data_IF_264649569672
#
_entry.id   IF_264649569672
#
_cell.length_a   1.000
_cell.length_b   1.000
_cell.length_c   1.000
_cell.angle_alpha   90.00
_cell.angle_beta   90.00
_cell.angle_gamma   90.00
#
_symmetry.space_group_name_H-M   'P 1'
#
loop_
_entity.id
_entity.type
_entity.pdbx_description
1 polymer ?
#
# COMPACT_ATOMS: atom_id res chain seq x y z
N UNK A 1 13.69 -4.03 13.87
CA UNK A 1 13.80 -5.17 14.69
C UNK A 1 12.91 -6.35 14.86
N UNK A 2 13.43 -7.70 14.51
CA UNK A 2 12.79 -9.02 14.19
C UNK A 2 10.93 -8.85 14.81
N UNK A 3 11.24 -8.69 16.41
CA UNK A 3 9.94 -8.75 16.86
C UNK A 3 8.43 -7.95 16.70
N UNK A 4 9.12 -6.93 15.76
CA UNK A 4 7.97 -6.07 15.19
C UNK A 4 7.25 -6.80 14.07
N UNK A 5 8.53 -7.68 13.27
CA UNK A 5 8.10 -8.53 11.81
C UNK A 5 6.91 -9.62 12.59
N UNK A 6 7.32 -9.84 13.33
CA UNK A 6 6.41 -11.55 13.70
C UNK A 6 5.42 -11.20 14.56
N UNK A 7 5.21 -9.77 15.23
CA UNK A 7 3.92 -9.35 16.19
C UNK A 7 2.94 -9.11 14.71
N UNK A 8 3.68 -8.53 13.43
CA UNK A 8 2.90 -7.98 12.41
C UNK A 8 2.72 -9.38 11.49
N UNK A 9 2.89 -10.52 11.54
CA UNK A 9 3.07 -11.46 10.69
C UNK A 9 3.44 -11.43 9.75
N UNK A 10 4.45 -10.63 9.19
CA UNK A 10 4.96 -10.69 8.03
C UNK A 10 6.45 -11.92 8.25
N UNK A 11 6.74 -11.46 8.96
CA UNK A 11 8.11 -13.14 9.10
C UNK A 11 7.39 -14.61 8.79
N UNK A 12 6.12 -14.90 9.27
CA UNK A 12 5.44 -16.26 9.34
C UNK A 12 4.56 -15.77 7.72
N UNK A 13 3.80 -15.17 7.14
CA UNK A 13 3.49 -14.93 5.83
C UNK A 13 4.17 -14.49 4.64
N UNK A 14 5.60 -13.82 5.05
CA UNK A 14 6.23 -12.90 3.57
C UNK A 14 7.75 -13.23 4.06
N UNK A 15 8.30 -14.21 4.83
CA UNK A 15 9.54 -13.95 4.84
C UNK A 15 10.20 -14.58 3.72
N UNK A 16 9.93 -15.06 2.56
CA UNK A 16 10.76 -15.58 1.30
C UNK A 16 10.61 -14.17 0.66
N UNK A 17 9.86 -13.01 0.63
CA UNK A 17 9.73 -12.09 -0.06
C UNK A 17 10.46 -10.83 0.80
N UNK A 18 10.85 -10.90 1.79
CA UNK A 18 12.05 -10.04 2.53
C UNK A 18 13.64 -10.18 2.26
N UNK A 19 14.43 -9.15 2.57
CA UNK A 19 15.51 -9.21 2.46
C UNK A 19 16.44 -10.64 3.89
N UNK A 20 17.08 -10.76 3.86
CA UNK A 20 17.59 -11.50 4.44
C UNK A 20 17.90 -10.65 5.83
N UNK A 21 17.60 -11.20 6.95
CA UNK A 21 18.04 -10.81 8.46
C UNK A 21 19.08 -9.60 8.40
N UNK A 22 19.60 -8.63 8.80
CA UNK A 22 21.46 -7.98 9.55
C UNK A 22 21.17 -8.10 10.87
N UNK A 23 21.87 -9.42 11.03
CA UNK A 23 22.32 -9.84 12.61
C UNK A 23 23.57 -8.77 12.85
N UNK A 24 22.92 -8.00 13.87
CA UNK A 24 23.71 -6.43 14.55
C UNK A 24 23.84 -6.44 16.04
N UNK A 25 24.54 -5.57 16.69
CA UNK A 25 24.90 -4.94 17.71
C UNK A 25 24.92 -6.48 19.16
N UNK A 26 25.74 -7.02 18.52
CA UNK A 26 26.26 -8.17 19.80
C UNK A 26 27.87 -7.52 19.82
N UNK A 27 28.05 -7.51 20.98
CA UNK A 27 29.31 -7.19 21.55
C UNK A 27 29.61 -8.18 22.71
N UNK A 28 30.97 -8.49 22.37
CA UNK A 28 32.41 -9.49 22.59
C UNK A 28 33.45 -9.15 23.92
N UNK A 29 33.19 -9.84 24.52
CA UNK A 29 34.46 -9.73 25.70
C UNK A 29 35.92 -9.88 24.84
N UNK A 30 36.45 -9.85 25.83
CA UNK A 30 38.31 -9.76 24.91
C UNK A 30 38.52 -10.89 25.11
N UNK A 31 38.06 -11.95 25.31
CA UNK A 31 38.00 -13.01 25.35
C UNK A 31 37.71 -14.15 24.20
N UNK A 32 36.64 -13.25 23.15
CA UNK A 32 36.00 -13.58 22.01
C UNK A 32 34.42 -14.31 22.41
N UNK A 33 34.01 -14.34 24.22
CA UNK A 33 32.97 -14.78 24.37
C UNK A 33 31.57 -13.51 24.53
N UNK A 34 30.69 -14.13 24.10
CA UNK A 34 29.15 -12.85 23.69
C UNK A 34 28.84 -12.27 25.12
N UNK A 35 29.33 -11.05 25.71
CA UNK A 35 28.59 -10.67 26.05
C UNK A 35 27.12 -9.82 26.34
N UNK A 36 26.57 -9.61 25.28
CA UNK A 36 25.73 -9.22 24.56
C UNK A 36 25.40 -9.85 23.25
N UNK A 37 23.94 -10.63 23.42
CA UNK A 37 23.88 -11.23 21.72
C UNK A 37 23.07 -9.88 20.98
N UNK A 38 23.04 -10.36 19.59
CA UNK A 38 22.93 -9.58 18.48
C UNK A 38 21.16 -9.57 18.39
N UNK A 39 20.97 -8.56 17.38
CA UNK A 39 19.44 -8.87 17.35
C UNK A 39 19.47 -8.81 15.91
N UNK A 40 18.50 -9.41 15.35
CA UNK A 40 18.10 -9.07 13.50
C UNK A 40 17.20 -7.88 13.08
N UNK A 41 17.47 -7.35 12.34
CA UNK A 41 17.15 -6.37 11.67
C UNK A 41 16.94 -6.32 10.43
N UNK A 42 15.83 -6.17 9.95
CA UNK A 42 15.05 -6.70 9.09
C UNK A 42 14.79 -5.25 8.23
N UNK A 43 15.09 -4.99 7.00
CA UNK A 43 14.83 -4.29 5.38
C UNK A 43 12.80 -3.97 5.77
N UNK A 44 12.75 -2.61 5.75
CA UNK A 44 10.87 -2.92 5.76
C UNK A 44 10.43 -3.47 4.65
N UNK A 45 9.11 -4.22 4.36
CA UNK A 45 8.78 -4.38 2.99
C UNK A 45 7.67 -3.76 2.55
N UNK A 46 6.80 -3.36 4.14
CA UNK A 46 5.59 -1.88 4.01
C UNK A 46 6.27 -1.13 5.09
N UNK A 47 5.03 -0.75 5.00
CA UNK A 47 5.43 0.71 5.89
C UNK A 47 4.32 0.57 7.03
N UNK A 48 2.92 -0.54 6.96
CA UNK A 48 2.10 -0.57 8.03
C UNK A 48 2.77 -1.00 9.46
N UNK A 49 3.50 -1.67 9.80
CA UNK A 49 3.95 -2.32 11.14
C UNK A 49 4.62 -1.01 11.93
N UNK A 50 5.02 0.45 11.17
CA UNK A 50 5.67 1.70 11.50
C UNK A 50 3.95 2.21 12.28
N UNK A 51 3.33 2.30 11.19
CA UNK A 51 2.11 3.13 11.19
C UNK A 51 1.27 2.76 12.39
N UNK A 52 1.24 1.70 12.62
CA UNK A 52 0.42 0.53 13.76
C UNK A 52 1.25 1.11 15.26
N UNK A 53 2.45 1.56 15.50
CA UNK A 53 3.33 2.08 16.21
C UNK A 53 3.11 3.21 16.37
N UNK A 54 2.99 3.88 15.08
CA UNK A 54 2.71 5.53 15.67
C UNK A 54 0.75 5.54 16.46
N UNK A 55 0.15 4.79 15.76
CA UNK A 55 -0.86 4.68 16.31
C UNK A 55 -1.24 4.56 17.65
N UNK A 56 -0.39 3.84 18.22
CA UNK A 56 -0.68 2.94 19.33
C UNK A 56 0.55 4.18 20.61
N UNK A 57 1.10 4.82 19.86
CA UNK A 57 1.89 5.74 20.78
C UNK A 57 1.51 6.34 21.92
N UNK A 58 0.58 6.74 21.32
CA UNK A 58 -0.60 7.58 22.54
C UNK A 58 -1.67 7.39 22.47
N UNK A 59 -2.81 7.10 23.96
CA UNK A 59 -4.65 6.89 23.58
C UNK A 59 -5.40 8.13 22.41
N UNK A 60 -6.21 7.21 22.02
CA UNK A 60 -6.64 8.02 20.55
C UNK A 60 -8.35 8.22 20.97
N UNK A 61 -8.99 9.07 20.72
CA UNK A 61 -10.69 8.93 20.73
C UNK A 61 -11.04 9.12 19.63
N UNK A 62 -12.48 8.18 19.76
CA UNK A 62 -13.25 8.50 18.55
C UNK A 62 -13.74 9.73 17.65
N UNK A 63 -13.73 10.71 18.04
CA UNK A 63 -13.15 12.00 17.82
C UNK A 63 -12.21 12.57 16.91
N UNK A 64 -11.26 11.63 16.67
CA UNK A 64 -9.56 11.37 15.83
C UNK A 64 -10.22 11.20 14.30
N UNK A 65 -11.10 9.79 14.74
CA UNK A 65 -11.44 8.70 13.67
C UNK A 65 -12.71 9.51 12.85
N UNK A 66 -11.99 9.63 10.92
CA UNK A 66 -10.93 8.85 10.87
C UNK A 66 -10.03 9.12 11.06
N UNK A 67 -8.63 8.65 11.29
CA UNK A 67 -7.15 8.89 11.14
C UNK A 67 -6.55 8.39 9.83
N UNK A 68 -6.00 9.19 8.93
CA UNK A 68 -5.16 8.87 7.69
C UNK A 68 -3.79 9.26 8.07
N UNK A 69 -2.64 8.07 8.06
CA UNK A 69 -1.38 8.35 8.57
C UNK A 69 -0.85 8.20 6.56
N UNK A 70 -0.28 8.51 6.35
CA UNK A 70 0.22 8.50 5.07
C UNK A 70 1.94 8.72 4.53
N UNK A 71 2.84 8.02 3.76
CA UNK A 71 3.97 8.21 3.91
C UNK A 71 4.12 7.67 2.37
N UNK A 72 5.59 8.20 1.90
CA UNK A 72 6.30 8.26 0.66
C UNK A 72 7.24 7.32 1.42
N UNK A 73 7.10 6.09 1.62
CA UNK A 73 8.08 5.16 2.42
C UNK A 73 8.66 4.12 1.51
N UNK A 74 10.33 4.52 1.31
CA UNK A 74 10.88 3.38 0.68
C UNK A 74 10.97 1.89 1.26
N UNK A 75 10.42 1.54 0.32
CA UNK A 75 10.68 -0.23 0.79
C UNK A 75 11.75 -1.23 0.11
N UNK A 76 11.72 -2.14 0.57
CA UNK A 76 12.36 -3.68 -0.05
C UNK A 76 11.80 -4.73 0.11
N UNK A 77 12.21 -5.23 -0.87
CA UNK A 77 11.41 -6.62 -1.25
C UNK A 77 12.32 -7.42 -1.92
N UNK A 78 12.79 -8.58 -1.62
CA UNK A 78 13.36 -9.86 -2.11
C UNK A 78 12.91 -10.13 -3.66
N UNK A 79 12.94 -9.06 -4.76
CA UNK A 79 12.39 -10.36 -5.73
C UNK A 79 13.40 -10.72 -6.69
N UNK A 80 12.90 -11.95 -7.00
CA UNK A 80 14.20 -12.92 -7.58
C UNK A 80 14.70 -12.52 -9.18
N UNK A 81 16.04 -12.24 -9.30
CA UNK A 81 16.66 -11.44 -10.31
C UNK A 81 15.96 -11.96 -11.69
N UNK A 82 15.50 -13.32 -11.89
CA UNK A 82 14.77 -13.10 -13.08
C UNK A 82 13.73 -12.73 -13.31
N UNK A 83 12.80 -11.77 -12.25
CA UNK A 83 11.56 -11.35 -12.57
C UNK A 83 11.96 -9.71 -12.82
N UNK A 84 12.96 -9.29 -12.43
CA UNK A 84 13.32 -7.65 -12.04
C UNK A 84 13.47 -7.28 -13.60
N UNK A 85 12.30 -5.83 -13.76
CA UNK A 85 12.37 -5.52 -14.94
C UNK A 85 12.10 -3.98 -14.81
N UNK A 86 12.53 -3.44 -15.61
CA UNK A 86 12.83 -1.91 -15.76
C UNK A 86 12.33 -0.66 -14.59
N UNK A 87 11.36 -0.48 -14.98
CA UNK A 87 10.42 0.40 -13.44
C UNK A 87 9.52 -0.35 -12.90
N UNK A 88 9.01 -1.50 -13.89
CA UNK A 88 7.62 -2.36 -13.35
C UNK A 88 7.93 -3.21 -12.16
N UNK A 89 9.23 -4.04 -11.94
CA UNK A 89 9.21 -4.98 -10.66
C UNK A 89 10.69 -4.80 -10.40
N UNK A 90 11.03 -4.38 -9.09
CA UNK A 90 12.18 -3.98 -8.69
C UNK A 90 12.41 -3.84 -7.34
N UNK A 91 13.29 -4.25 -6.77
CA UNK A 91 13.61 -4.66 -5.25
C UNK A 91 13.39 -3.65 -4.17
N UNK A 92 13.83 -2.06 -4.36
CA UNK A 92 13.74 -1.08 -3.56
C UNK A 92 12.80 -0.18 -4.56
N UNK A 93 11.72 0.11 -3.50
CA UNK A 93 10.55 1.08 -3.99
C UNK A 93 10.00 2.03 -3.49
N UNK A 94 9.33 3.45 -4.01
CA UNK A 94 8.85 3.90 -2.78
C UNK A 94 7.42 4.39 -2.99
N UNK A 95 6.68 3.36 -2.12
CA UNK A 95 5.11 3.55 -2.23
C UNK A 95 4.51 4.50 -1.67
N UNK A 96 3.17 5.27 -2.03
CA UNK A 96 2.35 6.32 -1.78
C UNK A 96 1.21 5.98 -0.70
N UNK A 97 2.13 5.24 0.26
CA UNK A 97 1.38 4.13 1.34
C UNK A 97 0.45 4.93 2.08
N UNK A 98 -0.16 4.69 2.56
CA UNK A 98 -1.77 4.93 3.58
C UNK A 98 -2.39 4.56 4.46
N UNK A 99 -2.76 4.26 6.00
CA UNK A 99 -2.99 3.73 6.76
C UNK A 99 -3.95 4.76 7.22
N UNK A 100 -5.67 4.32 7.04
CA UNK A 100 -6.81 4.78 7.71
C UNK A 100 -7.06 3.92 8.43
N UNK A 101 -7.65 4.94 10.04
CA UNK A 101 -8.18 4.00 10.99
C UNK A 101 -9.57 4.67 10.75
N UNK A 102 -10.71 3.59 10.90
CA UNK A 102 -11.90 4.13 11.13
C UNK A 102 -12.63 3.72 11.95
N UNK A 103 -13.81 3.52 12.18
CA UNK A 103 -14.53 3.10 12.92
C UNK A 103 -15.58 2.35 11.96
N UNK A 104 -16.17 0.76 12.43
CA UNK A 104 -16.99 0.01 11.77
C UNK A 104 -18.07 1.17 11.24
N UNK A 105 -18.60 1.53 11.39
CA UNK A 105 -19.65 2.98 11.08
C UNK A 105 -19.29 3.71 10.25
N UNK A 106 -18.32 4.03 10.21
CA UNK A 106 -17.71 5.49 9.10
C UNK A 106 -17.28 4.25 7.99
N UNK A 107 -16.71 3.14 8.50
CA UNK A 107 -15.91 2.26 6.87
C UNK A 107 -16.07 2.50 5.79
N UNK A 108 -17.78 2.06 5.51
CA UNK A 108 -17.70 2.13 4.00
C UNK A 108 -17.90 3.36 3.21
N UNK A 109 -18.28 4.96 4.29
CA UNK A 109 -18.01 6.11 3.49
C UNK A 109 -16.55 6.49 3.49
N UNK A 110 -15.99 6.22 4.51
CA UNK A 110 -14.40 6.27 3.94
C UNK A 110 -14.30 5.27 2.54
N UNK A 111 -14.42 4.01 2.67
CA UNK A 111 -14.02 3.00 1.34
C UNK A 111 -14.55 3.75 0.01
N UNK A 112 -15.72 4.20 -0.01
CA UNK A 112 -16.39 4.94 -1.23
C UNK A 112 -15.73 6.52 -1.56
N UNK A 113 -15.64 7.07 -0.67
CA UNK A 113 -14.90 8.47 -0.88
C UNK A 113 -13.13 7.98 -1.31
N UNK A 114 -12.74 7.01 -0.44
CA UNK A 114 -11.34 6.65 -0.85
C UNK A 114 -10.97 5.91 -2.54
N UNK A 115 -11.99 5.40 -3.15
CA UNK A 115 -12.43 4.84 -4.14
C UNK A 115 -12.41 5.93 -5.58
N UNK A 116 -13.60 7.23 -5.26
CA UNK A 116 -13.03 7.87 -5.84
C UNK A 116 -12.50 8.59 -6.20
N UNK A 117 -11.39 8.93 -4.98
CA UNK A 117 -10.34 9.82 -4.88
C UNK A 117 -9.27 8.96 -5.72
N UNK A 118 -9.01 7.80 -5.60
CA UNK A 118 -8.37 7.09 -6.37
C UNK A 118 -8.81 7.25 -8.21
N UNK A 119 -10.05 6.84 -8.61
CA UNK A 119 -10.48 7.26 -9.83
C UNK A 119 -10.10 8.91 -10.18
N UNK A 120 -10.79 9.49 -9.68
CA UNK A 120 -10.63 11.33 -10.08
C UNK A 120 -8.81 11.36 -10.16
N UNK A 121 -8.18 10.52 -9.68
CA UNK A 121 -6.10 10.97 -9.63
C UNK A 121 -5.81 10.36 -10.47
N UNK A 122 -6.61 8.96 -11.24
CA UNK A 122 -5.31 8.12 -12.58
C UNK A 122 -6.19 9.04 -13.27
N UNK A 123 -7.14 9.87 -13.41
CA UNK A 123 -7.77 10.28 -14.33
C UNK A 123 -7.32 11.50 -14.72
N UNK A 124 -6.44 12.27 -13.57
CA UNK A 124 -5.62 13.48 -14.06
C UNK A 124 -4.56 13.29 -14.46
N UNK A 125 -4.04 11.97 -14.67
CA UNK A 125 -2.82 11.15 -15.16
C UNK A 125 -3.11 10.94 -16.60
N UNK A 126 -4.50 10.82 -17.21
CA UNK A 126 -5.54 10.70 -18.44
C UNK A 126 -4.83 9.49 -18.44
N UNK A 127 -5.48 8.41 -17.60
CA UNK A 127 -5.83 7.16 -17.43
C UNK A 127 -7.39 6.96 -17.18
N UNK A 128 -8.59 6.77 -18.11
CA UNK A 128 -10.03 6.91 -17.79
C UNK A 128 -10.05 5.13 -18.11
N UNK A 129 -9.75 3.72 -18.37
CA UNK A 129 -10.50 2.85 -18.69
C UNK A 129 -10.14 2.13 -17.48
N UNK A 130 -11.34 2.30 -16.54
CA UNK A 130 -10.72 1.50 -15.59
C UNK A 130 -11.85 0.47 -15.29
N UNK A 131 -11.46 -1.00 -14.45
CA UNK A 131 -12.56 -1.82 -13.77
C UNK A 131 -12.12 -2.15 -12.27
N UNK A 132 -12.97 -2.99 -11.81
CA UNK A 132 -12.22 -2.97 -10.44
C UNK A 132 -12.65 -4.54 -10.38
N UNK A 133 -11.15 -5.33 -9.87
CA UNK A 133 -11.22 -6.12 -9.37
C UNK A 133 -11.48 -6.68 -7.81
N UNK A 134 -12.36 -7.46 -7.11
CA UNK A 134 -12.41 -7.72 -5.57
C UNK A 134 -11.79 -9.39 -5.74
N UNK A 135 -10.64 -8.74 -4.58
CA UNK A 135 -10.41 -9.80 -4.20
C UNK A 135 -10.38 -11.01 -3.13
N UNK A 136 -10.81 -12.09 -2.55
CA UNK A 136 -11.46 -12.56 -2.24
C UNK A 136 -10.39 -13.43 -1.13
N UNK A 137 -10.95 -14.14 -0.15
CA UNK A 137 -10.21 -15.50 0.77
C UNK A 137 -9.46 -16.37 0.19
N UNK A 138 -8.27 -16.07 0.42
CA UNK A 138 -7.64 -17.11 0.38
C UNK A 138 -7.94 -18.46 0.80
N UNK A 139 -8.47 -20.20 0.76
CA UNK A 139 -9.10 -20.84 1.56
C UNK A 139 -7.43 -21.75 2.35
N UNK A 140 -6.32 -21.50 2.11
CA UNK A 140 -5.05 -21.95 2.40
C UNK A 140 -4.27 -20.65 3.45
N UNK A 141 -4.37 -19.38 2.97
CA UNK A 141 -3.77 -18.37 3.54
C UNK A 141 -4.31 -17.26 3.85
N UNK A 142 -5.09 -17.23 5.24
CA UNK A 142 -5.93 -16.21 5.76
C UNK A 142 -5.57 -16.68 7.52
N UNK A 143 -6.13 -15.48 7.99
CA UNK A 143 -6.44 -15.01 9.34
C UNK A 143 -7.46 -14.31 9.64
N UNK A 144 -8.51 -14.18 10.92
CA UNK A 144 -9.34 -13.81 11.35
C UNK A 144 -10.55 -14.89 11.22
N UNK A 145 -11.57 -14.92 11.97
CA UNK A 145 -12.63 -15.07 11.62
C UNK A 145 -13.67 -15.29 10.50
N UNK A 146 -14.66 -16.04 9.94
CA UNK A 146 -15.48 -16.26 8.21
C UNK A 146 -16.18 -15.28 8.59
N UNK A 147 -16.80 -14.92 10.12
CA UNK A 147 -17.89 -13.36 9.55
C UNK A 147 -17.36 -12.41 9.39
N UNK A 148 -16.19 -12.12 9.99
CA UNK A 148 -14.90 -10.82 9.89
C UNK A 148 -14.86 -10.92 7.96
N UNK A 149 -14.22 -11.71 7.27
CA UNK A 149 -14.21 -11.95 5.97
C UNK A 149 -15.32 -11.36 5.44
N UNK A 150 -16.56 -11.88 5.51
CA UNK A 150 -17.90 -12.00 4.88
C UNK A 150 -18.40 -10.61 5.37
N UNK A 151 -18.45 -9.63 6.19
CA UNK A 151 -18.20 -8.20 6.61
C UNK A 151 -17.51 -7.53 5.71
N UNK A 152 -16.69 -8.20 5.64
CA UNK A 152 -15.51 -7.30 4.69
C UNK A 152 -14.71 -7.30 3.67
N UNK A 153 -15.37 -8.37 3.10
CA UNK A 153 -15.88 -8.85 0.89
C UNK A 153 -17.04 -8.45 1.20
N UNK A 154 -18.20 -7.91 1.56
CA UNK A 154 -19.80 -7.88 1.48
C UNK A 154 -19.20 -5.74 0.99
N UNK A 155 -18.96 -5.95 1.87
CA UNK A 155 -18.71 -3.98 2.37
C UNK A 155 -18.03 -3.51 0.81
N UNK A 156 -16.56 -4.39 0.68
CA UNK A 156 -16.02 -3.88 -0.59
C UNK A 156 -16.88 -4.05 -1.88
N UNK A 157 -17.49 -5.05 -1.71
CA UNK A 157 -18.72 -5.37 -2.85
C UNK A 157 -19.67 -4.58 -2.82
N UNK A 158 -19.97 -3.92 -1.79
CA UNK A 158 -21.40 -3.03 -1.86
C UNK A 158 -20.64 -1.33 -2.44
N UNK A 159 -19.38 -1.11 -1.97
CA UNK A 159 -18.71 -0.14 -2.83
C UNK A 159 -18.34 -0.52 -4.00
N UNK A 160 -17.74 -1.01 -4.26
CA UNK A 160 -17.38 -1.44 -5.97
C UNK A 160 -18.39 -1.76 -6.84
N UNK A 161 -19.71 -2.16 -6.07
CA UNK A 161 -20.89 -1.74 -7.21
C UNK A 161 -21.71 -0.91 -7.03
N UNK A 162 -21.57 0.14 -6.13
CA UNK A 162 -22.34 1.30 -6.16
C UNK A 162 -21.62 2.66 -7.14
N UNK A 163 -19.89 2.40 -7.34
CA UNK A 163 -19.44 2.84 -8.20
C UNK A 163 -19.67 2.96 -9.40
N UNK A 164 -20.49 1.67 -10.17
CA UNK A 164 -20.93 1.92 -11.30
C UNK A 164 -19.64 1.51 -12.44
N UNK A 165 -18.23 0.66 -11.88
CA UNK A 165 -17.57 0.34 -12.65
C UNK A 165 -18.15 -1.31 -12.57
N UNK A 166 -17.48 -1.74 -13.92
CA UNK A 166 -17.09 -3.15 -13.65
C UNK A 166 -16.61 -3.99 -12.50
N UNK A 167 -17.13 -4.94 -11.73
CA UNK A 167 -16.62 -5.88 -10.42
C UNK A 167 -16.58 -7.34 -10.90
N UNK A 168 -14.92 -7.43 -10.96
CA UNK A 168 -14.83 -9.02 -11.56
C UNK A 168 -14.17 -9.65 -10.14
N UNK A 169 -14.48 -11.07 -10.24
CA UNK A 169 -14.33 -11.55 -9.36
C UNK A 169 -12.82 -12.07 -9.55
N UNK A 170 -12.15 -11.98 -7.91
CA UNK A 170 -10.28 -12.75 -8.25
C UNK A 170 -10.40 -13.76 -6.82
N UNK A 171 -11.00 -14.98 -6.13
CA UNK A 171 -11.01 -15.29 -6.07
C UNK A 171 -9.63 -16.09 -5.54
N UNK A 172 -9.08 -15.71 -4.17
CA UNK A 172 -8.00 -16.22 -3.49
C UNK A 172 -6.74 -15.36 -3.59
N UNK A 173 -6.90 -13.68 -4.72
CA UNK A 173 -5.79 -12.83 -4.52
C UNK A 173 -5.67 -12.26 -3.31
N UNK A 174 -6.60 -11.95 -2.37
CA UNK A 174 -6.71 -10.88 -0.90
C UNK A 174 -5.34 -11.45 -0.54
N UNK A 175 -4.97 -10.04 0.68
CA UNK A 175 -3.83 -10.72 1.05
C UNK A 175 -4.21 -11.33 2.41
N UNK A 176 -3.64 -11.89 3.42
CA UNK A 176 -3.84 -12.89 4.24
C UNK A 176 -4.15 -12.33 5.31
N UNK A 177 -4.24 -10.68 5.63
CA UNK A 177 -5.32 -9.94 6.98
C UNK A 177 -6.40 -9.51 5.94
N UNK A 178 -6.91 -9.88 4.76
CA UNK A 178 -8.25 -9.22 4.38
C UNK A 178 -8.07 -9.47 2.88
N UNK A 179 -9.82 -9.04 2.71
CA UNK A 179 -9.87 -8.77 1.46
C UNK A 179 -9.80 -7.47 0.49
N UNK A 180 -9.53 -7.11 -0.63
CA UNK A 180 -9.05 -5.87 -1.22
C UNK A 180 -9.74 -5.84 -2.77
N UNK A 181 -10.18 -4.35 -3.01
CA UNK A 181 -10.07 -4.05 -3.85
C UNK A 181 -9.22 -3.71 -4.90
N UNK A 182 -9.17 -3.57 -6.25
CA UNK A 182 -7.51 -3.16 -7.27
C UNK A 182 -8.48 -2.72 -8.21
N UNK A 183 -8.00 -1.24 -8.67
CA UNK A 183 -8.22 -0.88 -9.67
C UNK A 183 -7.23 -1.18 -10.55
N UNK A 184 -8.48 -1.34 -11.88
CA UNK A 184 -7.44 -1.75 -13.01
C UNK A 184 -7.51 -1.13 -14.15
N UNK A 185 -6.36 -0.94 -14.65
CA UNK A 185 -6.47 0.45 -15.48
C UNK A 185 -6.47 -0.04 -17.32
N UNK A 186 -6.63 0.11 -18.23
CA UNK A 186 -6.46 -0.69 -19.86
C UNK A 186 -5.41 0.66 -19.80
N UNK A 187 -4.33 0.18 -20.80
CA UNK A 187 -3.56 1.20 -21.20
C UNK A 187 -3.84 1.77 -22.84
N UNK A 188 -2.96 2.24 -23.81
CA UNK A 188 -3.65 2.46 -24.87
C UNK A 188 -3.08 1.07 -25.90
N UNK A 189 -2.40 0.20 -25.80
CA UNK A 189 -2.04 -0.82 -26.30
C UNK A 189 -3.11 -2.23 -25.63
N UNK A 190 -4.32 -1.87 -24.84
CA UNK A 190 -5.11 -2.49 -24.38
C UNK A 190 -4.79 -3.24 -23.11
N UNK A 191 -3.42 -3.85 -22.83
CA UNK A 191 -3.11 -4.44 -21.34
C UNK A 191 -3.43 -3.81 -20.45
N UNK A 192 -3.89 -4.47 -19.39
CA UNK A 192 -4.72 -4.44 -18.21
C UNK A 192 -3.27 -4.21 -17.27
N UNK A 193 -3.05 -3.14 -16.45
CA UNK A 193 -2.99 -2.91 -15.16
C UNK A 193 -2.96 -2.50 -13.94
N UNK A 194 -2.75 -3.35 -12.91
CA UNK A 194 -3.26 -3.07 -12.12
C UNK A 194 -2.54 -1.63 -11.07
N UNK A 195 -3.43 -0.58 -10.86
CA UNK A 195 -2.95 0.62 -10.12
C UNK A 195 -2.62 0.52 -8.46
N UNK A 196 -4.19 0.39 -8.16
CA UNK A 196 -4.07 0.75 -6.82
C UNK A 196 -4.72 -0.17 -6.07
N UNK A 197 -4.78 -0.11 -4.87
CA UNK A 197 -5.35 -0.96 -3.95
C UNK A 197 -5.80 -0.47 -2.65
N UNK A 198 -7.44 -1.36 -2.56
CA UNK A 198 -7.97 -0.64 -0.94
C UNK A 198 -8.11 -1.94 -0.27
N UNK A 199 -7.37 -1.70 0.68
CA UNK A 199 -7.60 -3.42 1.26
C UNK A 199 -7.73 -2.94 3.02
N UNK A 200 -8.80 -3.97 2.96
CA UNK A 200 -9.63 -3.93 4.61
C UNK A 200 -9.52 -5.25 5.44
N UNK A 201 -8.67 -4.51 6.33
CA UNK A 201 -7.63 -5.16 7.91
C UNK A 201 -8.57 -5.20 8.35
N UNK A 202 -8.88 -6.04 9.53
CA UNK A 202 -9.44 -6.43 10.83
C UNK A 202 -8.80 -7.52 11.86
N UNK A 203 -7.58 -7.64 11.25
CA UNK A 203 -6.32 -8.45 12.12
C UNK A 203 -5.36 -7.81 12.85
N UNK A 204 -5.02 -6.55 11.72
CA UNK A 204 -3.90 -5.93 12.53
C UNK A 204 -4.09 -4.97 13.56
N UNK A 205 -5.40 -4.37 13.86
CA UNK A 205 -5.92 -4.06 15.13
C UNK A 205 -5.81 -4.55 16.32
N UNK A 206 -5.81 -6.51 16.33
CA UNK A 206 -5.48 -7.14 17.15
C UNK A 206 -4.52 -7.39 17.30
N UNK A 207 -3.68 -7.49 16.69
CA UNK A 207 -2.14 -7.79 17.19
C UNK A 207 -1.30 -7.06 17.52
N UNK A 208 -1.63 -5.82 17.11
CA UNK A 208 -1.11 -4.50 17.72
C UNK A 208 -1.81 -4.13 18.90
N UNK A 209 -2.77 -4.59 19.49
CA UNK A 209 -3.56 -3.92 20.31
C UNK A 209 -3.93 -2.24 20.32
N UNK A 210 -4.48 -2.33 18.64
CA UNK A 210 -4.93 -1.39 18.91
C UNK A 210 -6.11 -0.61 18.95
N UNK A 211 -6.19 0.24 19.85
CA UNK A 211 -7.64 0.81 20.54
C UNK A 211 -7.57 2.41 20.75
N UNK A 212 -9.02 2.74 19.87
CA UNK A 212 -9.45 3.98 20.92
C UNK A 212 -10.68 3.73 21.39
N UNK A 213 -10.86 5.53 22.50
CA UNK A 213 -12.32 5.20 23.21
C UNK A 213 -13.32 5.60 22.72
N UNK A 214 -14.46 4.72 23.03
CA UNK A 214 -15.39 5.11 21.98
C UNK A 214 -16.36 6.54 22.54
N UNK A 215 -17.90 6.62 22.28
CA UNK A 215 -17.95 7.50 22.53
C UNK A 215 -19.28 7.39 23.97
N UNK A 216 -19.29 6.20 24.04
CA UNK A 216 -19.56 5.30 25.19
C UNK A 216 -18.71 5.25 26.12
N UNK A 217 -17.42 5.52 25.76
CA UNK A 217 -16.22 5.26 27.16
C UNK A 217 -16.05 3.71 27.06
N UNK A 218 -16.07 3.14 26.27
CA UNK A 218 -15.49 1.61 25.99
C UNK A 218 -14.70 1.75 25.02
N UNK A 219 -13.25 0.62 25.36
CA UNK A 219 -12.39 0.19 24.43
C UNK A 219 -12.81 -0.46 23.39
N UNK A 220 -12.65 0.07 21.90
CA UNK A 220 -13.01 -0.31 20.63
C UNK A 220 -11.75 -0.48 19.62
N UNK A 221 -11.65 -1.65 18.84
CA UNK A 221 -10.38 -2.08 17.68
C UNK A 221 -11.21 -0.64 16.77
N UNK A 222 -10.21 -0.32 15.91
CA UNK A 222 -10.46 0.47 14.66
C UNK A 222 -10.49 -0.46 13.32
N UNK A 223 -11.10 -0.43 12.94
CA UNK A 223 -11.22 -1.00 11.50
C UNK A 223 -10.14 -0.38 10.42
N UNK A 224 -9.16 -0.64 10.07
CA UNK A 224 -8.19 -0.45 9.27
C UNK A 224 -7.81 -0.65 7.57
N UNK A 225 -7.66 0.29 6.98
CA UNK A 225 -8.07 0.49 5.98
C UNK A 225 -6.55 0.44 5.18
N UNK A 226 -6.00 -0.26 4.12
CA UNK A 226 -4.50 -0.22 3.27
C UNK A 226 -4.93 0.38 2.31
N UNK A 227 -4.20 1.12 1.75
CA UNK A 227 -4.30 1.79 0.56
C UNK A 227 -2.92 2.30 0.01
N UNK A 228 -2.98 2.02 -1.42
CA UNK A 228 -1.51 2.57 -2.44
C UNK A 228 -2.39 3.11 -3.65
N UNK A 229 -2.16 4.44 -3.88
CA UNK A 229 -3.00 5.05 -5.17
C UNK A 229 -2.11 5.12 -6.43
N UNK A 230 -0.58 4.50 -6.01
CA UNK A 230 0.39 4.31 -7.79
C UNK A 230 0.79 3.06 -7.69
N UNK A 231 0.53 2.74 -6.20
CA UNK A 231 1.27 1.28 -6.11
C UNK A 231 2.99 1.59 -5.16
N UNK A 232 3.43 1.56 -6.65
CA UNK A 232 4.69 1.88 -6.74
C UNK A 232 5.03 3.52 -7.34
N UNK A 233 5.79 4.22 -7.30
CA UNK A 233 6.58 5.92 -7.89
C UNK A 233 6.81 5.22 -8.99
N UNK A 234 8.10 4.08 -9.10
CA UNK A 234 8.72 3.59 -9.82
C UNK A 234 7.79 2.80 -11.17
N UNK A 235 6.88 1.95 -10.60
CA UNK A 235 6.09 1.24 -11.71
C UNK A 235 5.19 2.55 -12.14
N UNK A 236 4.62 3.37 -11.83
CA UNK A 236 3.70 4.42 -12.12
C UNK A 236 4.04 4.87 -13.51
N UNK A 237 5.43 5.32 -13.08
CA UNK A 237 6.28 5.90 -14.05
C UNK A 237 6.24 5.36 -15.11
N UNK A 238 6.67 3.79 -15.01
CA UNK A 238 7.01 3.17 -15.68
C UNK A 238 5.71 2.73 -16.64
N UNK A 239 4.69 2.99 -16.26
CA UNK A 239 3.27 2.62 -17.00
C UNK A 239 2.73 4.19 -17.47
N UNK A 240 2.59 5.16 -17.09
CA UNK A 240 2.82 6.32 -17.69
C UNK A 240 3.82 6.78 -19.05
N UNK A 241 4.95 6.28 -18.73
CA UNK A 241 6.00 6.30 -20.11
C UNK A 241 5.96 5.57 -20.95
N UNK A 242 5.58 4.13 -21.06
CA UNK A 242 4.34 3.78 -21.71
C UNK A 242 3.03 4.04 -22.16
N UNK A 243 2.13 4.52 -21.58
CA UNK A 243 0.94 5.15 -22.19
C UNK A 243 1.03 6.18 -22.75
N UNK A 244 2.17 7.25 -22.64
CA UNK A 244 2.35 8.50 -23.44
C UNK A 244 3.27 8.03 -24.60
N UNK A 245 4.02 7.15 -24.70
CA UNK A 245 4.55 6.76 -25.37
C UNK A 245 6.09 7.64 -25.52
N UNK A 246 6.45 8.21 -24.24
CA UNK A 246 7.28 9.13 -23.47
C UNK A 246 6.71 10.51 -24.11
N UNK A 247 6.05 11.16 -24.82
CA UNK A 247 5.25 12.45 -25.29
C UNK A 247 3.99 12.42 -23.77
N UNK A 248 4.59 13.22 -22.30
CA UNK A 248 4.40 13.31 -21.43
C UNK A 248 3.30 14.63 -21.54
N UNK A 249 2.24 14.85 -20.94
CA UNK A 249 1.34 15.83 -21.03
C UNK A 249 2.58 16.99 -20.08
N UNK A 250 1.96 18.51 -20.70
CA UNK A 250 2.63 19.64 -20.55
C UNK A 250 3.03 19.81 -19.14
N UNK A 251 2.51 19.20 -18.31
CA UNK A 251 2.61 19.37 -16.35
C UNK A 251 3.59 18.69 -15.87
N UNK A 252 3.63 17.34 -16.60
CA UNK A 252 4.66 16.29 -16.12
C UNK A 252 5.65 16.49 -17.25
N UNK A 253 5.84 16.71 -18.36
CA UNK A 253 6.94 16.75 -18.87
C UNK A 253 7.94 17.31 -18.24
N UNK A 254 9.41 16.65 -18.24
CA UNK A 254 10.61 17.33 -17.82
C UNK A 254 11.46 18.07 -18.35
N UNK A 255 11.15 17.90 -19.77
CA UNK A 255 11.38 19.77 -20.53
C UNK A 255 9.92 20.24 -21.06
N UNK A 256 9.42 21.09 -20.44
CA UNK A 256 8.32 21.95 -20.87
C UNK A 256 8.39 22.57 -22.43
N UNK A 257 9.28 23.44 -22.53
CA UNK A 257 9.64 24.38 -23.57
C UNK A 257 11.30 24.40 -23.61
N UNK A 258 12.06 24.43 -24.79
CA UNK A 258 12.99 24.48 -25.72
C UNK A 258 12.79 25.94 -26.40
N UNK A 259 13.67 27.19 -26.44
CA UNK A 259 13.64 28.20 -26.91
C UNK A 259 15.13 27.76 -27.78
N UNK A 260 14.81 27.68 -29.24
CA UNK A 260 16.48 27.48 -30.05
C UNK A 260 16.65 28.89 -31.09
N UNK A 261 17.13 29.99 -30.90
CA UNK A 261 17.45 30.97 -31.11
C UNK A 261 17.27 30.63 -32.74
N UNK A 262 17.20 31.58 -34.04
CA UNK A 262 17.54 31.48 -35.13
C UNK A 262 19.12 31.88 -35.75
N UNK A 263 19.55 32.21 -34.55
CA UNK A 263 21.28 32.66 -35.49
C UNK A 263 21.25 33.46 -33.58
N UNK A 264 22.80 32.98 -33.34
CA UNK A 264 23.35 33.36 -32.28
C UNK A 264 23.50 35.15 -31.63
N UNK A 265 23.26 35.98 -32.52
CA UNK A 265 22.84 36.99 -32.16
C UNK A 265 21.40 37.51 -31.40
N UNK A 266 20.22 36.40 -31.61
CA UNK A 266 19.42 36.65 -30.62
C UNK A 266 19.25 35.43 -29.14
N UNK A 267 20.54 34.86 -29.00
CA UNK A 267 20.56 34.31 -28.19
C UNK A 267 20.77 35.08 -26.28
N UNK A 268 20.78 36.57 -26.71
CA UNK A 268 20.79 37.38 -25.31
C UNK A 268 19.14 38.09 -25.04
N UNK A 269 18.40 37.38 -26.20
CA UNK A 269 17.04 38.35 -25.87
C UNK A 269 15.85 36.94 -25.77
#
# INVERSE_FOLDING_TARGET
>A
KEQLYITSGHLEWYADGMFPPMHIDAEYNEDGTVRKPGQDYYLKPMNCPMHHLIFRSRGRSYRELPLRLFEFGSVYRYEKSGVVHGLTRVRGMTQDDAHIYTTREEMRDELTRLLQFVLDLLADYGLNDFYLELSTKDPEKFVGSDEIWEEATETLREVGEASGLELVPDPGGAAFYGPKISVQVRDALGRSWQMSTIQLDFNMPDRFELEYTAADGTRKRPVLIHRALFGSIERFFGILTEHYAGAFPAWLAPVQVVAIPVADAHADY
#
